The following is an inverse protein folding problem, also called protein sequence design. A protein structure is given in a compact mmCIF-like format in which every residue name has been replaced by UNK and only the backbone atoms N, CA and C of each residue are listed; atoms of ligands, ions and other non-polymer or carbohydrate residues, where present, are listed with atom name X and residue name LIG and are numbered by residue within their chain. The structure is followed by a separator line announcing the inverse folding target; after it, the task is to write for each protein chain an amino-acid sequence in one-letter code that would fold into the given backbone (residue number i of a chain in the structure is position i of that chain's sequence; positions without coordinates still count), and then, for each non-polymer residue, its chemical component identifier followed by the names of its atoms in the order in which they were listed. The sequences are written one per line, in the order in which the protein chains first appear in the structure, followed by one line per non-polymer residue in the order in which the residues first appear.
data_IF_756768510472
#
_entry.id   IF_756768510472
#
_cell.length_a   1.000
_cell.length_b   1.000
_cell.length_c   1.000
_cell.angle_alpha   90.00
_cell.angle_beta   90.00
_cell.angle_gamma   90.00
#
_symmetry.space_group_name_H-M   'P 1'
#
loop_
_entity.id
_entity.type
_entity.pdbx_description
1 polymer ?
#
# COMPACT_ATOMS: atom_id res chain seq x y z
N UNK A 1 4.36 3.86 -13.39
CA UNK A 1 5.49 3.65 -12.65
C UNK A 1 5.09 3.52 -11.58
N UNK A 2 5.23 4.63 -10.62
CA UNK A 2 4.76 5.11 -9.26
C UNK A 2 3.87 4.34 -8.78
N UNK A 3 2.60 3.77 -9.04
CA UNK A 3 1.45 2.99 -8.64
C UNK A 3 2.21 1.71 -7.93
N UNK A 4 3.01 1.31 -9.12
CA UNK A 4 3.51 -0.51 -9.49
C UNK A 4 4.39 -0.62 -7.95
N UNK A 5 5.40 0.52 -8.17
CA UNK A 5 6.58 0.85 -7.33
C UNK A 5 5.56 0.74 -5.74
N UNK A 6 5.12 1.68 -5.04
CA UNK A 6 4.40 1.89 -3.81
C UNK A 6 3.48 0.70 -3.84
N UNK A 7 3.02 0.14 -4.45
CA UNK A 7 2.10 -0.92 -4.32
C UNK A 7 3.28 -2.90 -4.06
N UNK A 8 4.25 -2.06 -4.74
CA UNK A 8 5.27 -3.54 -4.60
C UNK A 8 6.06 -3.38 -3.01
N UNK A 9 6.42 -2.10 -2.66
CA UNK A 9 6.71 -1.86 -1.98
C UNK A 9 5.80 -1.98 -0.09
N UNK A 10 4.69 -1.65 -0.19
CA UNK A 10 3.65 -1.95 0.56
C UNK A 10 2.96 -3.31 0.87
N UNK A 11 3.08 -4.35 0.01
CA UNK A 11 3.17 -5.57 -0.14
C UNK A 11 3.73 -6.65 1.07
N UNK A 12 5.27 -5.78 0.10
CA UNK A 12 6.45 -6.69 1.27
C UNK A 12 6.33 -6.11 3.00
N UNK A 13 5.88 -4.89 2.95
CA UNK A 13 5.60 -4.68 4.26
C UNK A 13 4.68 -5.37 5.07
N UNK A 14 3.84 -5.75 4.10
CA UNK A 14 2.17 -6.44 4.90
C UNK A 14 2.72 -7.63 4.71
N UNK A 15 3.53 -8.28 4.39
CA UNK A 15 3.82 -9.94 4.27
C UNK A 15 4.77 -9.63 5.35
N UNK A 16 5.98 -8.89 5.87
CA UNK A 16 6.43 -8.85 7.19
C UNK A 16 5.37 -8.79 8.07
N UNK A 17 4.50 -7.76 8.39
CA UNK A 17 3.21 -7.28 9.17
C UNK A 17 3.24 -8.10 10.02
N UNK A 18 2.19 -9.39 8.61
CA UNK A 18 1.71 -10.49 9.01
C UNK A 18 2.56 -11.44 9.57
N UNK A 19 3.44 -11.85 9.29
CA UNK A 19 5.15 -12.41 9.81
C UNK A 19 5.50 -12.23 11.56
N UNK A 20 5.32 -10.89 11.57
CA UNK A 20 5.26 -10.23 12.74
C UNK A 20 4.18 -10.40 13.78
N UNK A 21 2.37 -10.59 13.49
CA UNK A 21 1.32 -11.36 14.03
C UNK A 21 0.96 -12.57 14.34
N UNK A 22 1.45 -13.20 13.16
CA UNK A 22 0.78 -14.47 13.47
C UNK A 22 2.47 -15.50 14.09
N UNK A 23 3.56 -15.28 13.64
CA UNK A 23 4.91 -15.67 13.73
C UNK A 23 4.90 -16.86 13.45
N UNK A 24 6.45 -17.52 12.80
CA UNK A 24 6.20 -18.80 12.20
C UNK A 24 7.28 -19.72 13.02
N UNK A 25 7.00 -20.61 13.50
CA UNK A 25 8.07 -21.34 14.20
C UNK A 25 8.96 -22.34 13.36
N UNK A 26 8.39 -23.01 12.56
CA UNK A 26 9.32 -23.09 11.19
C UNK A 26 10.43 -21.94 10.79
N UNK A 27 10.50 -20.89 10.84
CA UNK A 27 11.46 -19.74 10.42
C UNK A 27 11.91 -19.41 11.60
N UNK A 28 11.87 -19.98 12.87
CA UNK A 28 12.51 -19.20 14.57
C UNK A 28 12.00 -17.82 14.16
N UNK A 29 10.55 -17.14 14.06
CA UNK A 29 10.30 -16.35 13.94
C UNK A 29 9.22 -15.89 14.88
N UNK A 30 9.45 -15.31 16.52
CA UNK A 30 8.53 -15.55 17.01
C UNK A 30 7.47 -14.47 17.00
N UNK A 31 6.01 -13.75 17.72
CA UNK A 31 4.97 -13.31 17.48
C UNK A 31 5.58 -12.05 18.35
N UNK A 32 6.05 -11.06 17.37
CA UNK A 32 7.15 -9.51 18.16
C UNK A 32 5.51 -9.10 18.61
N UNK A 33 4.10 -8.46 17.92
CA UNK A 33 3.25 -7.98 18.07
C UNK A 33 2.98 -8.33 19.43
N UNK A 34 3.05 -9.53 20.19
CA UNK A 34 2.66 -9.53 21.36
C UNK A 34 3.31 -9.08 22.57
N UNK A 35 4.24 -8.44 22.00
CA UNK A 35 5.19 -8.16 23.60
C UNK A 35 5.07 -6.34 22.85
N UNK A 36 5.03 -5.72 21.77
CA UNK A 36 4.93 -4.69 21.44
C UNK A 36 3.47 -4.22 20.74
N UNK A 37 2.40 -4.84 21.18
CA UNK A 37 0.89 -4.58 20.84
C UNK A 37 0.76 -2.70 20.27
N UNK A 38 0.86 -2.01 21.04
CA UNK A 38 0.43 -0.81 20.93
C UNK A 38 1.42 -0.04 19.58
N UNK A 39 2.38 -0.62 19.39
CA UNK A 39 3.26 0.00 18.07
C UNK A 39 2.60 -0.76 17.23
N UNK A 40 2.57 -1.96 17.50
CA UNK A 40 1.60 -3.32 15.75
C UNK A 40 0.60 -2.55 15.75
N UNK A 41 -0.66 -1.84 16.61
CA UNK A 41 -1.90 -1.42 16.34
C UNK A 41 -1.34 -0.08 15.24
N UNK A 42 -0.31 0.67 16.34
CA UNK A 42 -0.39 1.96 15.24
C UNK A 42 0.16 1.57 14.04
N UNK A 43 1.45 0.80 13.57
CA UNK A 43 2.12 0.73 12.81
C UNK A 43 0.63 0.08 11.85
N UNK A 44 -0.14 -0.95 12.01
CA UNK A 44 -1.28 -1.53 11.22
C UNK A 44 -2.14 -0.21 10.98
N UNK A 45 -2.55 0.54 11.64
CA UNK A 45 -2.97 1.70 11.37
C UNK A 45 -2.43 2.88 9.43
N UNK A 46 -1.08 2.96 9.97
CA UNK A 46 0.06 3.53 8.99
C UNK A 46 -0.30 2.65 7.71
N UNK A 47 0.18 1.10 8.08
CA UNK A 47 -0.01 0.52 7.04
C UNK A 47 -1.24 0.16 6.06
N UNK A 48 -2.71 0.42 6.65
CA UNK A 48 -3.91 0.67 5.94
C UNK A 48 -3.81 2.33 5.50
N UNK A 49 -3.38 2.87 5.95
CA UNK A 49 -3.07 4.73 5.64
C UNK A 49 -2.65 4.30 4.51
N UNK A 50 -1.51 3.96 4.10
CA UNK A 50 -1.16 3.63 3.39
C UNK A 50 -0.84 3.05 2.00
N UNK A 51 -2.14 1.97 1.93
CA UNK A 51 -2.62 1.31 0.81
C UNK A 51 -4.04 2.21 0.54
N UNK A 52 -4.72 3.19 1.18
CA UNK A 52 -5.63 4.21 1.06
C UNK A 52 -4.70 5.27 -0.03
N UNK A 53 -3.93 5.42 0.61
CA UNK A 53 -2.90 6.51 -0.28
C UNK A 53 -2.67 6.30 -1.76
N UNK A 54 -2.33 4.92 -1.87
CA UNK A 54 -2.29 4.09 -3.34
C UNK A 54 -3.69 4.46 -4.17
N UNK A 55 -4.69 3.66 -3.40
CA UNK A 55 -5.73 3.52 -4.01
C UNK A 55 -6.23 5.12 -4.62
N UNK A 56 -6.06 6.14 -3.77
CA UNK A 56 -6.20 8.06 -4.20
C UNK A 56 -5.23 8.21 -5.39
N UNK A 57 -4.06 7.77 -5.45
CA UNK A 57 -2.92 7.65 -6.39
C UNK A 57 -3.51 6.97 -7.47
N UNK A 58 -4.08 6.33 -7.58
CA UNK A 58 -4.15 5.30 -8.81
C UNK A 58 -5.57 6.49 -9.45
N UNK A 59 -6.33 6.79 -8.51
CA UNK A 59 -7.94 7.35 -9.47
C UNK A 59 -7.26 8.86 -9.54
N UNK A 60 -6.80 9.42 -9.17
CA UNK A 60 -6.14 11.06 -9.62
C UNK A 60 -5.35 10.54 -10.61
N UNK A 61 -4.28 9.69 -11.04
CA UNK A 61 -3.45 9.27 -12.11
C UNK A 61 -4.85 8.91 -13.55
N UNK A 62 -5.70 8.08 -13.60
CA UNK A 62 -6.58 7.97 -14.19
C UNK A 62 -7.32 8.46 -14.75
N UNK A 63 -8.12 9.91 -13.64
CA UNK A 63 -8.85 11.21 -13.97
C UNK A 63 -7.71 11.72 -14.85
N UNK A 64 -6.46 12.27 -14.73
CA UNK A 64 -5.63 13.05 -15.34
C UNK A 64 -5.39 12.87 -17.29
N UNK A 65 -5.38 11.44 -16.64
CA UNK A 65 -4.52 10.65 -17.96
C UNK A 65 -6.22 10.75 -18.79
N UNK A 66 -7.73 10.74 -18.27
CA UNK A 66 -8.68 10.80 -19.25
C UNK A 66 -8.74 12.22 -20.04
N UNK A 67 -8.60 13.37 -18.53
CA UNK A 67 -8.82 14.40 -18.88
C UNK A 67 -8.08 14.71 -20.08
N UNK A 68 -6.56 14.50 -20.02
CA UNK A 68 -5.56 14.99 -21.00
C UNK A 68 -5.70 14.29 -22.30
N UNK A 69 -6.56 12.90 -22.43
CA UNK A 69 -7.02 12.18 -23.59
C UNK A 69 -8.25 13.01 -24.06
N UNK A 70 -9.50 13.26 -23.50
CA UNK A 70 -10.09 14.62 -23.25
C UNK A 70 -9.97 15.34 -24.56
N UNK A 71 -9.21 16.10 -23.59
CA UNK A 71 -8.92 17.24 -24.27
C UNK A 71 -7.97 17.26 -25.45
N UNK A 72 -7.02 16.53 -25.81
CA UNK A 72 -6.66 15.73 -26.73
C UNK A 72 -6.95 15.52 -27.68
N UNK A 73 -8.43 14.72 -27.91
CA UNK A 73 -9.45 14.16 -29.03
C UNK A 73 -10.25 16.06 -29.19
N UNK A 74 -11.10 16.87 -28.25
CA UNK A 74 -11.48 18.20 -28.31
C UNK A 74 -10.68 18.90 -29.24
N UNK A 75 -9.67 18.66 -29.27
CA UNK A 75 -8.98 19.14 -30.07
C UNK A 75 -8.37 18.81 -31.42
N UNK A 76 -8.90 18.07 -31.61
CA UNK A 76 -8.58 17.17 -32.87
C UNK A 76 -9.67 17.14 -33.56
N UNK A 77 -11.28 18.27 -33.05
CA UNK A 77 -12.21 18.31 -33.96
C UNK A 77 -12.12 19.26 -34.10
#
# INVERSE_FOLDING_TARGET
VMVALVSAGGAAAASVARLAKNGDQRAYWDKICDKFDAYCRHGGGALIASFLGVFFLMNLNVLSTLYLYKLANNKRM
#
